data_IF_095569820796
#
_entry.id   IF_095569820796
#
_cell.length_a   1.000
_cell.length_b   1.000
_cell.length_c   1.000
_cell.angle_alpha   90.00
_cell.angle_beta   90.00
_cell.angle_gamma   90.00
#
_symmetry.space_group_name_H-M   'P 1'
#
loop_
_entity.id
_entity.type
_entity.pdbx_description
1 polymer ?
#
# COMPACT_ATOMS: atom_id res chain seq x y z
N UNK A 1 21.75 -0.41 8.29
CA UNK A 1 21.32 -0.51 6.87
C UNK A 1 19.96 0.39 6.58
N UNK A 2 20.15 0.11 5.41
CA UNK A 2 18.89 1.32 4.69
C UNK A 2 17.87 0.15 3.79
N UNK A 3 16.67 0.97 4.13
CA UNK A 3 15.69 0.67 3.12
C UNK A 3 15.26 1.74 2.36
N UNK A 4 14.36 1.08 1.13
CA UNK A 4 13.74 2.36 0.57
C UNK A 4 12.02 2.26 0.39
N UNK A 5 11.28 3.43 0.64
CA UNK A 5 9.82 3.63 0.88
C UNK A 5 8.99 4.01 -0.69
N UNK A 6 8.27 3.84 -1.32
CA UNK A 6 7.96 4.31 -2.58
C UNK A 6 6.74 4.84 -2.40
N UNK A 7 6.22 6.20 -2.69
CA UNK A 7 4.87 5.85 -3.22
C UNK A 7 4.59 6.30 -4.56
N UNK A 8 3.63 5.30 -4.63
CA UNK A 8 3.26 4.66 -5.93
C UNK A 8 2.00 5.08 -6.30
N UNK A 9 1.63 5.38 -7.50
CA UNK A 9 0.26 5.59 -7.52
C UNK A 9 0.09 5.09 -9.59
N UNK A 10 -0.77 4.42 -9.57
CA UNK A 10 -1.46 3.46 -10.96
C UNK A 10 0.19 3.03 -11.64
N UNK A 11 0.84 2.37 -10.80
CA UNK A 11 2.69 1.84 -11.81
C UNK A 11 3.63 3.41 -11.40
N UNK A 12 3.09 4.32 -11.16
CA UNK A 12 3.74 5.76 -10.87
C UNK A 12 4.35 5.82 -9.70
N UNK A 13 5.51 5.69 -10.24
CA UNK A 13 6.31 6.51 -8.58
C UNK A 13 6.35 8.03 -8.32
N UNK A 14 5.88 8.37 -7.41
CA UNK A 14 6.10 9.72 -7.58
C UNK A 14 6.68 10.22 -6.43
N UNK A 15 7.32 9.75 -5.67
CA UNK A 15 8.98 9.90 -4.44
C UNK A 15 9.01 8.76 -4.22
N UNK A 16 10.46 8.57 -3.68
CA UNK A 16 11.23 7.64 -3.03
C UNK A 16 11.87 8.29 -1.53
N UNK A 17 11.57 7.60 -0.60
CA UNK A 17 11.86 7.96 0.73
C UNK A 17 13.32 7.00 1.70
N UNK A 18 14.54 7.34 1.91
CA UNK A 18 15.03 6.30 2.38
C UNK A 18 15.07 6.43 3.72
N UNK A 19 15.04 5.04 3.97
CA UNK A 19 14.67 4.88 5.63
C UNK A 19 15.37 3.92 6.14
N UNK A 20 15.50 3.56 7.60
CA UNK A 20 16.23 2.97 8.39
C UNK A 20 15.19 1.52 8.43
N UNK A 21 16.11 0.22 8.82
CA UNK A 21 15.73 -0.79 8.42
C UNK A 21 14.18 -1.07 9.26
N UNK A 22 14.25 -0.74 10.74
CA UNK A 22 12.61 -0.71 11.76
C UNK A 22 12.07 -0.15 11.02
N UNK A 23 11.93 1.26 10.22
CA UNK A 23 11.03 2.11 9.53
C UNK A 23 10.35 1.34 8.46
N UNK A 24 11.50 0.60 7.38
CA UNK A 24 11.42 -0.28 6.68
C UNK A 24 10.69 -1.68 6.80
N UNK A 25 11.05 -1.83 7.80
CA UNK A 25 10.11 -3.52 8.20
C UNK A 25 8.51 -2.71 8.90
N UNK A 26 8.32 -1.50 9.40
CA UNK A 26 7.21 -1.47 9.76
C UNK A 26 6.29 -0.88 8.96
N UNK A 27 6.82 -0.40 7.17
CA UNK A 27 6.06 0.29 6.48
C UNK A 27 5.65 -1.76 5.50
N UNK A 28 6.72 -2.31 5.48
CA UNK A 28 6.50 -3.48 4.77
C UNK A 28 5.10 -4.20 4.86
N UNK A 29 5.28 -4.71 6.70
CA UNK A 29 4.15 -4.74 7.46
C UNK A 29 2.73 -4.48 7.09
N UNK A 30 2.81 -3.27 7.26
CA UNK A 30 1.12 -2.30 6.69
C UNK A 30 0.87 -2.42 5.05
N UNK A 31 1.65 -2.95 4.54
CA UNK A 31 0.97 -2.56 2.94
C UNK A 31 0.55 -3.57 2.68
N UNK A 32 0.11 -4.97 3.14
CA UNK A 32 -0.48 -6.07 2.91
C UNK A 32 -1.42 -6.10 3.45
N UNK A 33 -1.78 -5.18 4.51
CA UNK A 33 -3.24 -5.12 5.20
C UNK A 33 -3.87 -3.83 4.85
N UNK A 34 -3.28 -2.80 4.40
CA UNK A 34 -3.62 -1.51 3.58
C UNK A 34 -4.42 -2.32 2.02
N UNK A 35 -3.50 -3.00 1.53
CA UNK A 35 -4.05 -3.50 0.17
C UNK A 35 -5.38 -4.81 0.24
N UNK A 36 -5.26 -5.50 1.27
CA UNK A 36 -6.14 -5.95 1.70
C UNK A 36 -7.53 -5.60 2.01
N UNK A 37 -7.23 -4.30 2.73
CA UNK A 37 -8.92 -3.61 3.49
C UNK A 37 -9.01 -2.69 2.61
N UNK A 38 -8.06 -2.18 1.23
CA UNK A 38 -9.07 -1.72 -0.49
C UNK A 38 -9.53 -2.57 -1.15
N UNK A 39 -8.86 -3.76 -1.11
CA UNK A 39 -9.88 -4.67 -1.57
C UNK A 39 -10.90 -5.32 -1.06
N UNK A 40 -11.18 -5.63 0.18
CA UNK A 40 -12.62 -5.50 0.84
C UNK A 40 -13.48 -4.32 0.40
N UNK A 41 -13.12 -2.96 0.68
CA UNK A 41 -13.91 -2.46 0.05
C UNK A 41 -14.29 -1.90 -1.37
N UNK A 42 -13.20 -2.53 -2.12
CA UNK A 42 -13.65 -2.28 -3.41
C UNK A 42 -15.04 -3.52 -3.95
N UNK A 43 -14.55 -4.86 -2.79
CA UNK A 43 -15.42 -5.83 -3.36
C UNK A 43 -16.57 -5.61 -2.70
N UNK A 44 -17.08 -5.12 -1.71
CA UNK A 44 -18.22 -4.29 -1.33
C UNK A 44 -18.78 -3.39 -2.07
N UNK A 45 -18.12 -2.45 -2.75
CA UNK A 45 -18.57 -1.62 -3.83
C UNK A 45 -19.13 -1.89 -5.16
N UNK A 46 -18.54 -3.02 -5.59
CA UNK A 46 -19.06 -4.07 -6.41
C UNK A 46 -20.40 -4.81 -5.98
N UNK A 47 -20.20 -5.25 -5.08
CA UNK A 47 -21.60 -5.79 -4.53
C UNK A 47 -22.69 -5.16 -4.12
N UNK A 48 -22.67 -3.83 -3.93
CA UNK A 48 -23.80 -3.17 -3.51
C UNK A 48 -23.89 -2.05 -5.04
N UNK A 49 -23.29 -2.15 -6.18
CA UNK A 49 -23.64 -1.55 -7.25
C UNK A 49 -25.16 -1.83 -7.75
N UNK A 50 -25.90 -1.92 -8.16
CA UNK A 50 -27.46 -2.83 -9.07
C UNK A 50 -26.33 -2.33 -10.49
N UNK A 51 -26.28 -3.92 -10.87
CA UNK A 51 -25.78 -3.65 -12.59
C UNK A 51 -27.55 -3.89 -13.43
#
# INVERSE_FOLDING_TARGET
>A
MTGEIRHEVRGIVLSRRTVGLDEWVDALARSPAEAAASNARAREAVERSPA
#
